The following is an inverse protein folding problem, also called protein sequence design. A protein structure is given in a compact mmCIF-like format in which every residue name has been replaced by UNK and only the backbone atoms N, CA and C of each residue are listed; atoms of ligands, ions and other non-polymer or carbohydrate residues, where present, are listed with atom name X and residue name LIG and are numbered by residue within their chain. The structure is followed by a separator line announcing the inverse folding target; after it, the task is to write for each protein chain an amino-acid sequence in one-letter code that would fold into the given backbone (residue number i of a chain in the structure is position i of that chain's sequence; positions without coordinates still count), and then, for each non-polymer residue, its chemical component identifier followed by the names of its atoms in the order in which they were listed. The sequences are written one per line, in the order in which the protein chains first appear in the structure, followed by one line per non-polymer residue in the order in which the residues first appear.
data_IF_509095512149
#
_entry.id   IF_509095512149
#
_cell.length_a   1.000
_cell.length_b   1.000
_cell.length_c   1.000
_cell.angle_alpha   90.00
_cell.angle_beta   90.00
_cell.angle_gamma   90.00
#
_symmetry.space_group_name_H-M   'P 1'
#
loop_
_entity.id
_entity.type
_entity.pdbx_description
1 polymer ?
#
# COMPACT_ATOMS: atom_id res chain seq x y z
N UNK A 1 -50.71 -18.38 -5.23
CA UNK A 1 -49.53 -19.04 -5.05
C UNK A 1 -48.28 -18.91 -5.25
N UNK A 2 -47.20 -19.03 -5.37
CA UNK A 2 -46.54 -18.51 -4.65
C UNK A 2 -45.51 -17.54 -4.66
N UNK A 3 -45.19 -16.34 -4.00
CA UNK A 3 -44.33 -15.92 -3.66
C UNK A 3 -42.97 -16.43 -3.73
N UNK A 4 -41.94 -15.83 -4.92
CA UNK A 4 -40.68 -16.09 -5.03
C UNK A 4 -40.19 -14.99 -3.83
N UNK A 5 -39.36 -15.93 -2.58
CA UNK A 5 -38.76 -15.08 -1.46
C UNK A 5 -37.26 -14.64 -1.82
N UNK A 6 -36.99 -13.87 -2.31
CA UNK A 6 -35.78 -13.05 -2.79
C UNK A 6 -34.98 -13.10 -1.01
N UNK A 7 -33.75 -13.62 -0.74
CA UNK A 7 -33.38 -13.58 0.51
C UNK A 7 -31.99 -12.85 0.24
N UNK A 8 -32.18 -11.38 0.08
CA UNK A 8 -31.15 -10.19 0.69
C UNK A 8 -32.00 -8.97 0.14
N UNK A 9 -32.87 -8.40 1.11
CA UNK A 9 -33.15 -7.44 1.44
C UNK A 9 -32.21 -7.51 3.00
N UNK A 10 -31.26 -6.84 2.64
CA UNK A 10 -30.16 -5.62 3.83
C UNK A 10 -31.67 -4.96 4.15
N UNK A 11 -32.03 -5.61 5.29
CA UNK A 11 -32.73 -5.18 6.61
C UNK A 11 -32.10 -3.65 6.62
N UNK A 12 -32.62 -2.42 6.07
CA UNK A 12 -32.53 -0.88 6.21
C UNK A 12 -33.58 -1.14 7.82
N UNK A 13 -32.77 -1.68 8.85
CA UNK A 13 -33.79 -1.42 10.41
C UNK A 13 -32.47 -0.99 11.18
N UNK A 14 -32.90 0.31 11.38
CA UNK A 14 -32.56 1.40 12.47
C UNK A 14 -30.63 1.76 12.26
N UNK A 15 -30.95 3.05 12.58
CA UNK A 15 -29.93 3.90 12.57
C UNK A 15 -29.69 3.91 14.12
N UNK A 16 -28.81 3.65 14.21
CA UNK A 16 -27.85 3.28 15.23
C UNK A 16 -26.72 4.96 14.75
N UNK A 17 -27.00 6.10 15.35
CA UNK A 17 -27.13 6.71 14.95
C UNK A 17 -24.80 6.85 15.46
N UNK A 18 -24.33 6.10 14.90
CA UNK A 18 -22.82 6.00 14.50
C UNK A 18 -22.18 7.16 15.26
N UNK A 19 -21.75 7.14 16.35
CA UNK A 19 -21.22 8.59 16.86
C UNK A 19 -19.42 8.62 16.21
N UNK A 20 -19.18 9.59 16.02
CA UNK A 20 -17.63 9.92 15.93
C UNK A 20 -16.39 9.30 16.61
N UNK A 21 -17.28 9.48 17.92
CA UNK A 21 -15.80 8.94 18.85
C UNK A 21 -15.95 7.61 19.20
N UNK A 22 -16.73 6.60 18.35
CA UNK A 22 -16.79 4.98 18.18
C UNK A 22 -15.32 4.94 16.95
N UNK A 23 -15.36 5.68 16.49
CA UNK A 23 -14.25 5.32 15.29
C UNK A 23 -13.18 5.49 16.42
N UNK A 24 -13.00 6.80 16.94
CA UNK A 24 -11.66 6.91 18.07
C UNK A 24 -11.21 5.91 18.81
N UNK A 25 -12.68 5.58 19.62
CA UNK A 25 -12.23 4.43 20.59
C UNK A 25 -12.02 2.76 19.97
N UNK A 26 -11.99 2.90 18.29
CA UNK A 26 -11.40 1.97 17.93
C UNK A 26 -10.26 1.77 17.57
N UNK A 27 -9.53 2.87 17.31
CA UNK A 27 -8.38 2.89 17.16
C UNK A 27 -7.54 2.58 18.51
N UNK A 28 -8.12 3.42 19.31
CA UNK A 28 -7.28 3.17 20.89
C UNK A 28 -7.40 1.55 21.14
N UNK A 29 -8.52 0.96 21.43
CA UNK A 29 -8.64 -0.78 21.58
C UNK A 29 -7.30 -1.43 20.51
N UNK A 30 -7.38 -1.28 19.11
CA UNK A 30 -6.44 -1.72 18.10
C UNK A 30 -4.92 -1.28 18.48
N UNK A 31 -4.88 -0.32 18.73
CA UNK A 31 -2.79 -0.22 19.15
C UNK A 31 -3.33 -0.82 20.90
N UNK A 32 -3.73 -1.13 21.03
CA UNK A 32 -3.76 -1.54 23.01
C UNK A 32 -3.65 -3.35 22.37
N UNK A 33 -4.58 -4.19 21.67
CA UNK A 33 -4.74 -5.11 21.23
C UNK A 33 -3.02 -5.76 20.12
N UNK A 34 -3.14 -4.52 19.53
CA UNK A 34 -1.24 -4.75 18.41
C UNK A 34 -0.30 -4.98 19.60
N UNK A 35 -0.19 -4.08 20.88
CA UNK A 35 0.22 -3.94 21.83
C UNK A 35 0.48 -5.23 22.45
N UNK A 36 -0.21 -5.64 23.00
CA UNK A 36 -1.30 -7.03 23.90
C UNK A 36 -0.53 -8.50 23.00
N UNK A 37 -0.74 -8.31 21.37
CA UNK A 37 -0.29 -9.28 20.66
C UNK A 37 1.27 -9.32 20.76
N UNK A 38 1.83 -8.09 20.54
CA UNK A 38 3.32 -8.03 20.08
C UNK A 38 3.78 -8.56 21.42
N UNK A 39 3.57 -8.39 22.47
CA UNK A 39 3.96 -8.91 24.00
C UNK A 39 4.18 -10.05 24.02
N UNK A 40 2.23 -11.02 23.33
CA UNK A 40 2.07 -12.03 24.05
C UNK A 40 2.66 -13.31 23.27
N UNK A 41 3.50 -12.49 21.87
CA UNK A 41 3.95 -13.45 20.64
C UNK A 41 5.22 -12.68 20.94
N UNK A 42 5.80 -12.22 21.58
CA UNK A 42 7.45 -11.63 21.91
C UNK A 42 8.24 -13.59 22.59
N UNK A 43 8.93 -14.50 21.08
CA UNK A 43 9.29 -15.22 21.10
C UNK A 43 8.97 -16.58 20.27
N UNK A 44 7.19 -16.20 19.60
CA UNK A 44 7.13 -17.52 18.55
C UNK A 44 7.62 -16.65 17.58
N UNK A 45 7.68 -17.71 16.63
CA UNK A 45 8.04 -17.54 15.05
C UNK A 45 6.59 -16.78 13.94
N UNK A 46 5.95 -16.42 14.40
CA UNK A 46 4.41 -16.50 13.96
C UNK A 46 4.81 -14.56 13.72
N UNK A 47 4.21 -14.54 12.48
CA UNK A 47 4.22 -13.03 12.03
C UNK A 47 3.10 -12.31 12.36
N UNK A 48 3.06 -11.01 13.26
CA UNK A 48 1.99 -10.29 14.74
C UNK A 48 0.60 -9.72 13.71
N UNK A 49 1.07 -9.54 11.61
CA UNK A 49 0.29 -8.81 11.32
C UNK A 49 -0.88 -9.63 10.70
N UNK A 50 -0.87 -10.81 10.37
CA UNK A 50 -1.48 -11.90 10.04
C UNK A 50 -2.50 -12.13 10.75
N UNK A 51 -2.42 -12.92 12.21
CA UNK A 51 -3.15 -13.11 13.18
C UNK A 51 -4.19 -11.55 13.40
N UNK A 52 -3.62 -10.53 13.91
CA UNK A 52 -4.54 -9.24 13.79
C UNK A 52 -5.44 -8.79 12.49
N UNK A 53 -5.38 -9.28 11.52
CA UNK A 53 -6.32 -8.81 10.62
C UNK A 53 -7.50 -10.19 10.25
N UNK A 54 -7.30 -11.22 10.54
CA UNK A 54 -8.45 -12.38 10.43
C UNK A 54 -9.20 -12.22 11.83
N UNK A 55 -8.42 -11.69 13.15
CA UNK A 55 -9.37 -11.61 13.83
C UNK A 55 -10.64 -10.49 13.95
N UNK A 56 -9.74 -9.23 13.23
CA UNK A 56 -10.73 -8.08 13.00
C UNK A 56 -12.22 -8.52 11.94
N UNK A 57 -11.65 -8.67 11.37
CA UNK A 57 -12.56 -9.14 9.88
C UNK A 57 -13.70 -10.26 10.56
N UNK A 58 -13.26 -11.08 10.86
CA UNK A 58 -14.63 -12.58 11.38
C UNK A 58 -15.17 -12.00 12.84
N UNK A 59 -14.44 -11.40 13.52
CA UNK A 59 -15.02 -11.44 14.67
C UNK A 59 -15.99 -9.57 14.37
N UNK A 60 -15.78 -8.75 14.07
CA UNK A 60 -16.39 -7.45 13.96
C UNK A 60 -17.74 -7.47 12.96
N UNK A 61 -17.43 -8.36 11.90
CA UNK A 61 -19.11 -8.16 10.85
C UNK A 61 -19.95 -9.28 11.69
N UNK A 62 -19.55 -10.28 12.26
CA UNK A 62 -20.71 -11.32 12.64
C UNK A 62 -21.17 -11.01 14.13
N UNK A 63 -20.59 -10.38 14.76
CA UNK A 63 -21.18 -9.98 16.16
C UNK A 63 -21.33 -8.67 16.38
N UNK A 64 -23.03 -8.33 16.86
CA UNK A 64 -23.05 -6.76 17.30
C UNK A 64 -22.04 -6.40 18.40
N UNK A 65 -20.74 -6.19 18.26
CA UNK A 65 -19.92 -5.53 19.37
C UNK A 65 -20.33 -4.13 19.78
N UNK A 66 -21.63 -3.70 19.90
CA UNK A 66 -21.88 -2.39 20.20
C UNK A 66 -21.09 -1.05 19.41
N UNK A 67 -20.46 -0.15 20.48
CA UNK A 67 -19.70 0.67 19.98
C UNK A 67 -17.98 0.17 19.36
N UNK A 68 -17.72 -0.73 19.47
CA UNK A 68 -16.25 -1.49 18.77
C UNK A 68 -16.89 -2.13 17.35
N UNK A 69 -18.07 -2.36 16.80
CA UNK A 69 -18.71 -3.11 15.82
C UNK A 69 -18.94 -1.67 14.98
N UNK A 70 -19.89 -0.29 15.78
CA UNK A 70 -19.77 0.76 15.20
C UNK A 70 -18.55 1.45 14.56
N UNK A 71 -17.79 1.30 15.27
CA UNK A 71 -16.49 1.91 15.06
C UNK A 71 -15.89 1.12 13.63
N UNK A 72 -15.77 -0.43 13.58
CA UNK A 72 -15.09 -0.97 12.41
C UNK A 72 -16.26 -0.55 11.20
N UNK A 73 -17.28 -0.55 11.45
CA UNK A 73 -18.11 -0.18 10.68
C UNK A 73 -17.58 1.09 10.08
N UNK A 74 -17.76 1.85 11.19
CA UNK A 74 -17.04 3.75 10.40
C UNK A 74 -15.76 3.62 9.58
N UNK A 75 -14.66 3.09 10.20
CA UNK A 75 -13.78 2.28 9.58
C UNK A 75 -13.88 2.15 8.25
N UNK A 76 -14.71 0.73 8.15
CA UNK A 76 -14.53 0.20 6.79
C UNK A 76 -15.43 1.19 5.42
N UNK A 77 -16.20 2.18 6.49
CA UNK A 77 -17.17 3.11 5.28
C UNK A 77 -16.29 4.23 4.68
N UNK A 78 -14.81 4.66 5.60
CA UNK A 78 -13.63 5.27 4.61
C UNK A 78 -13.53 4.98 3.20
N UNK A 79 -13.55 6.33 2.57
CA UNK A 79 -13.71 6.50 1.61
C UNK A 79 -11.57 5.07 1.41
N UNK A 80 -11.49 4.00 0.40
CA UNK A 80 -10.33 3.29 0.27
C UNK A 80 -9.05 4.51 -0.49
N UNK A 81 -9.56 5.50 -1.02
CA UNK A 81 -8.75 6.17 -1.78
C UNK A 81 -8.38 7.82 -1.09
N UNK A 82 -9.12 7.92 0.01
CA UNK A 82 -8.63 8.73 0.60
C UNK A 82 -7.83 8.59 1.83
N UNK A 83 -8.17 7.38 2.46
CA UNK A 83 -7.02 6.40 3.10
C UNK A 83 -5.54 6.44 2.56
N UNK A 84 -5.07 6.20 0.88
CA UNK A 84 -4.35 5.80 0.32
C UNK A 84 -3.71 6.99 0.32
N UNK A 85 -4.93 8.24 -0.54
CA UNK A 85 -4.45 9.36 -0.63
C UNK A 85 -3.25 10.10 0.78
N UNK A 86 -3.84 9.64 1.80
CA UNK A 86 -3.53 10.36 3.06
C UNK A 86 -2.13 9.66 3.48
N UNK A 87 -2.28 8.44 3.75
CA UNK A 87 -1.48 7.71 4.05
C UNK A 87 -0.62 7.37 2.96
N UNK A 88 -0.29 7.29 1.84
CA UNK A 88 0.80 6.37 1.26
C UNK A 88 1.51 7.33 0.79
N UNK A 89 1.69 8.80 0.77
CA UNK A 89 3.05 9.76 0.19
C UNK A 89 3.55 9.46 2.00
N UNK A 90 3.36 9.96 3.42
CA UNK A 90 4.09 9.84 4.12
C UNK A 90 5.06 8.47 4.03
N UNK A 91 3.92 7.38 3.99
CA UNK A 91 4.86 5.97 4.26
C UNK A 91 6.14 6.20 3.04
N UNK A 92 5.79 6.49 1.90
CA UNK A 92 6.49 6.22 1.02
C UNK A 92 7.84 7.26 1.07
N UNK A 93 7.88 8.70 1.60
CA UNK A 93 8.75 9.40 1.96
C UNK A 93 9.51 9.32 3.11
N UNK A 94 8.83 8.45 4.60
CA UNK A 94 9.86 7.97 5.66
C UNK A 94 10.66 6.80 5.17
N UNK A 95 9.99 5.55 4.27
CA UNK A 95 11.12 4.98 3.10
C UNK A 95 11.90 5.02 3.14
N UNK A 96 11.81 6.25 1.66
CA UNK A 96 12.80 6.81 1.40
C UNK A 96 13.82 7.71 1.79
N UNK A 97 13.44 8.21 2.85
CA UNK A 97 14.32 9.29 3.28
C UNK A 97 15.24 8.79 4.63
N UNK A 98 14.79 7.33 5.41
CA UNK A 98 15.67 6.70 5.80
C UNK A 98 16.47 5.49 4.90
N UNK A 99 16.62 5.44 3.94
CA UNK A 99 17.38 4.82 3.03
C UNK A 99 19.19 5.68 2.45
N UNK A 100 20.32 4.86 2.90
CA UNK A 100 21.25 5.18 2.79
C UNK A 100 21.85 5.68 1.12
N UNK A 101 22.12 6.71 0.57
CA UNK A 101 21.96 7.27 -0.68
C UNK A 101 23.43 6.45 -1.02
N UNK A 102 24.51 6.01 -0.80
CA UNK A 102 25.93 5.64 -0.94
C UNK A 102 25.22 4.09 -1.21
N UNK A 103 24.75 3.33 -0.42
CA UNK A 103 24.07 1.91 -0.84
C UNK A 103 23.44 1.47 -2.02
N UNK A 104 22.10 2.99 -1.91
CA UNK A 104 21.71 2.77 -3.43
C UNK A 104 22.50 2.80 -4.66
N UNK A 105 22.82 3.61 -4.38
CA UNK A 105 23.79 4.16 -5.77
C UNK A 105 24.63 2.50 -6.54
N UNK A 106 24.97 2.10 -5.12
CA UNK A 106 26.04 0.62 -5.83
C UNK A 106 25.05 -0.39 -6.15
N UNK A 107 23.46 -0.54 -5.78
CA UNK A 107 22.83 -1.69 -5.88
C UNK A 107 21.21 -1.26 -6.74
N UNK A 108 21.56 0.23 -7.78
CA UNK A 108 20.54 0.55 -8.37
C UNK A 108 19.75 -0.49 -9.22
N UNK A 109 21.30 -0.53 -10.04
CA UNK A 109 20.59 -1.95 -11.10
C UNK A 109 20.09 -3.11 -10.66
N UNK A 110 20.37 -3.23 -9.52
CA UNK A 110 19.62 -4.66 -9.12
C UNK A 110 18.13 -4.22 -8.54
N UNK A 111 18.42 -3.38 -7.58
CA UNK A 111 16.65 -2.52 -7.36
C UNK A 111 15.80 -2.80 -8.31
N UNK A 112 16.19 -2.27 -9.32
CA UNK A 112 15.73 -1.49 -10.64
C UNK A 112 15.29 -2.59 -11.88
N UNK A 113 16.21 -3.84 -11.77
CA UNK A 113 16.06 -5.53 -12.46
C UNK A 113 14.57 -5.96 -11.40
N UNK A 114 14.95 -5.90 -10.22
CA UNK A 114 13.84 -6.49 -9.66
C UNK A 114 12.44 -6.02 -9.61
N UNK A 115 12.33 -4.64 -9.13
CA UNK A 115 11.42 -3.74 -9.65
C UNK A 115 10.37 -3.49 -11.16
N UNK A 116 11.67 -3.40 -11.54
CA UNK A 116 10.47 -3.15 -13.18
C UNK A 116 10.04 -4.51 -13.36
N UNK A 117 11.65 -5.57 -14.53
CA UNK A 117 11.08 -6.46 -14.92
C UNK A 117 10.11 -7.41 -14.33
N UNK A 118 10.86 -7.66 -13.13
CA UNK A 118 10.30 -8.88 -11.73
C UNK A 118 8.74 -8.69 -11.56
N UNK A 119 8.28 -7.17 -11.29
CA UNK A 119 7.33 -6.79 -11.45
C UNK A 119 6.20 -7.08 -11.99
N UNK A 120 6.70 -6.70 -13.37
CA UNK A 120 5.88 -7.38 -14.99
C UNK A 120 5.64 -8.66 -14.74
N UNK A 121 6.79 -9.86 -15.04
CA UNK A 121 6.57 -10.90 -14.68
C UNK A 121 5.92 -11.65 -13.63
N UNK A 122 5.67 -10.99 -12.39
CA UNK A 122 5.11 -11.45 -11.11
C UNK A 122 3.63 -11.38 -11.39
N UNK A 123 3.37 -9.99 -12.27
CA UNK A 123 2.12 -9.48 -12.27
C UNK A 123 0.89 -10.70 -13.09
N UNK A 124 2.13 -10.83 -14.71
CA UNK A 124 1.81 -12.04 -15.65
C UNK A 124 1.61 -12.94 -14.72
N UNK A 125 2.48 -13.51 -14.20
CA UNK A 125 2.44 -15.10 -13.71
C UNK A 125 1.31 -15.50 -12.67
N UNK A 126 1.13 -14.20 -12.00
CA UNK A 126 -0.12 -14.26 -10.31
C UNK A 126 -1.45 -14.11 -11.38
N UNK A 127 -1.36 -12.85 -12.60
CA UNK A 127 -3.05 -12.67 -13.13
C UNK A 127 -3.46 -13.96 -13.99
N UNK A 128 -2.12 -14.57 -14.96
CA UNK A 128 -2.44 -15.83 -15.26
C UNK A 128 -3.30 -17.00 -14.37
N UNK A 129 -2.27 -17.32 -13.26
CA UNK A 129 -2.62 -17.85 -12.22
C UNK A 129 -4.25 -17.71 -11.50
N UNK A 130 -4.33 -16.65 -11.35
CA UNK A 130 -5.90 -16.10 -10.99
C UNK A 130 -6.68 -16.55 -11.74
N UNK A 131 -6.51 -16.03 -13.13
CA UNK A 131 -7.51 -16.27 -14.35
C UNK A 131 -7.62 -18.08 -14.76
N UNK A 132 -6.89 -19.10 -14.38
CA UNK A 132 -6.83 -20.53 -14.63
C UNK A 132 -7.09 -21.18 -13.42
N UNK A 133 -6.88 -20.73 -12.11
CA UNK A 133 -7.53 -21.50 -10.94
C UNK A 133 -8.94 -20.90 -10.76
N UNK A 134 -9.47 -19.75 -10.59
CA UNK A 134 -10.40 -19.55 -10.58
C UNK A 134 -11.80 -19.45 -11.20
N UNK A 135 -12.94 -19.83 -10.69
CA UNK A 135 -13.87 -19.92 -12.01
C UNK A 135 -15.13 -18.99 -11.53
N UNK A 136 -14.47 -17.99 -11.94
CA UNK A 136 -15.37 -16.55 -12.12
C UNK A 136 -15.29 -16.18 -13.39
N UNK A 137 -14.62 -16.53 -14.21
CA UNK A 137 -14.84 -16.07 -15.54
C UNK A 137 -14.11 -14.84 -15.86
N UNK A 138 -13.45 -14.12 -15.00
CA UNK A 138 -12.71 -12.95 -15.30
C UNK A 138 -12.11 -12.37 -16.25
N UNK A 139 -12.03 -11.25 -16.84
CA UNK A 139 -11.24 -11.08 -18.14
C UNK A 139 -10.00 -11.32 -18.03
N UNK A 140 -8.85 -11.02 -18.94
CA UNK A 140 -7.30 -11.10 -18.76
C UNK A 140 -7.44 -9.85 -17.79
N UNK A 141 -7.98 -8.94 -18.48
CA UNK A 141 -7.51 -6.75 -17.65
C UNK A 141 -7.63 -7.40 -16.48
N UNK A 142 -8.66 -7.99 -15.89
CA UNK A 142 -9.30 -8.13 -14.27
C UNK A 142 -8.14 -8.73 -13.53
N UNK A 143 -8.44 -9.92 -14.24
CA UNK A 143 -6.72 -10.73 -13.56
C UNK A 143 -5.31 -10.39 -13.54
N UNK A 144 -5.14 -9.75 -14.54
CA UNK A 144 -3.56 -8.96 -14.43
C UNK A 144 -3.95 -7.42 -13.78
N UNK A 145 -4.96 -7.25 -13.56
CA UNK A 145 -5.36 -6.04 -12.63
C UNK A 145 -5.21 -6.46 -11.10
N UNK A 146 -5.77 -7.66 -10.75
CA UNK A 146 -5.55 -8.08 -9.06
C UNK A 146 -4.25 -8.59 -9.54
N UNK A 147 -3.38 -9.25 -10.47
CA UNK A 147 -2.07 -9.36 -10.31
C UNK A 147 -0.82 -8.51 -10.16
N UNK A 148 -1.47 -7.36 -10.61
CA UNK A 148 -0.61 -6.14 -10.85
C UNK A 148 -0.67 -5.39 -9.11
N UNK A 149 -1.93 -6.15 -8.60
CA UNK A 149 -2.13 -5.43 -6.88
C UNK A 149 -1.62 -6.36 -6.21
N UNK A 150 -1.24 -7.57 -6.54
CA UNK A 150 -0.66 -8.54 -5.99
C UNK A 150 0.62 -8.65 -5.66
N UNK A 151 1.23 -8.09 -6.82
CA UNK A 151 2.88 -7.98 -7.10
C UNK A 151 3.74 -7.09 -5.99
N UNK A 152 2.95 -6.07 -5.16
CA UNK A 152 3.58 -5.46 -4.23
C UNK A 152 4.01 -6.18 -3.27
N UNK A 153 5.27 -6.13 -2.50
CA UNK A 153 5.79 -7.65 -1.80
C UNK A 153 6.37 -6.15 -0.77
N UNK A 154 5.80 -6.74 0.56
CA UNK A 154 6.47 -5.97 1.44
C UNK A 154 6.60 -6.94 2.94
N UNK A 155 8.55 -6.50 2.38
CA UNK A 155 9.58 -7.22 3.47
C UNK A 155 10.12 -6.86 4.95
N UNK A 156 9.10 -6.15 5.33
CA UNK A 156 9.41 -5.45 6.52
C UNK A 156 9.88 -6.54 7.61
N UNK A 157 9.30 -7.80 7.43
CA UNK A 157 9.15 -8.60 8.53
C UNK A 157 10.08 -9.77 7.86
N UNK A 158 10.90 -9.35 6.60
CA UNK A 158 11.51 -10.62 6.50
C UNK A 158 13.06 -10.07 6.23
N UNK A 159 13.30 -8.32 6.46
CA UNK A 159 14.50 -7.55 6.43
C UNK A 159 14.38 -7.22 7.93
N UNK A 160 13.89 -7.66 9.19
CA UNK A 160 13.81 -8.29 10.50
C UNK A 160 14.34 -9.56 10.97
N UNK A 161 14.04 -9.99 10.18
CA UNK A 161 14.46 -11.33 11.08
C UNK A 161 15.62 -11.50 10.25
N UNK A 162 16.20 -10.79 8.63
CA UNK A 162 17.54 -11.34 8.13
C UNK A 162 18.43 -10.30 8.96
N UNK A 163 18.08 -8.72 9.42
CA UNK A 163 19.04 -8.32 10.44
C UNK A 163 19.08 -8.75 11.84
N UNK A 164 18.32 -9.80 12.01
CA UNK A 164 18.79 -10.65 13.57
C UNK A 164 19.30 -11.46 13.11
N UNK A 165 19.22 -12.36 11.71
CA UNK A 165 20.03 -13.15 11.38
C UNK A 165 21.55 -12.71 10.76
N UNK A 166 22.11 -11.47 11.16
CA UNK A 166 23.63 -11.02 10.36
C UNK A 166 23.63 -10.53 9.38
N UNK A 167 22.58 -10.05 8.71
CA UNK A 167 22.68 -10.02 7.28
C UNK A 167 23.54 -8.59 7.02
N UNK A 168 23.75 -8.50 6.16
CA UNK A 168 24.81 -7.56 5.50
C UNK A 168 24.09 -6.25 4.88
N UNK A 169 24.05 -4.98 5.90
CA UNK A 169 23.70 -3.71 5.16
C UNK A 169 23.00 -4.02 3.93
N UNK A 170 24.44 -4.25 2.60
CA UNK A 170 23.84 -4.10 1.51
C UNK A 170 22.95 -4.83 0.79
N UNK A 171 22.52 -6.17 1.56
CA UNK A 171 21.42 -7.10 1.48
C UNK A 171 20.35 -6.59 1.70
N UNK A 172 20.18 -5.51 3.28
CA UNK A 172 19.22 -5.01 3.71
C UNK A 172 18.53 -4.00 2.62
N UNK A 173 19.18 -3.16 2.08
CA UNK A 173 19.41 -2.00 1.34
C UNK A 173 18.64 -2.60 0.11
N UNK A 174 19.43 -3.93 -0.42
CA UNK A 174 18.62 -4.48 -1.80
C UNK A 174 17.17 -4.72 -1.47
N UNK A 175 17.07 -5.11 -0.39
CA UNK A 175 15.47 -5.06 -0.24
C UNK A 175 14.63 -4.53 0.18
N UNK A 176 14.87 -3.57 1.33
CA UNK A 176 14.22 -2.45 0.54
C UNK A 176 13.70 -1.43 -0.34
N UNK A 177 15.26 -1.36 -0.58
CA UNK A 177 14.98 -0.46 -2.07
C UNK A 177 14.02 -1.11 -3.21
N UNK A 178 14.12 -2.26 -3.20
CA UNK A 178 13.10 -3.65 -4.27
C UNK A 178 11.67 -3.39 -3.81
N UNK A 179 11.59 -3.42 -2.71
CA UNK A 179 9.90 -3.11 -2.51
C UNK A 179 9.67 -1.86 -2.37
N UNK A 180 10.24 -0.59 -1.82
CA UNK A 180 9.95 0.51 -2.53
C UNK A 180 9.85 1.21 -3.75
N UNK A 181 11.18 0.52 -4.97
CA UNK A 181 10.10 0.97 -5.95
C UNK A 181 8.95 -0.28 -6.39
N UNK A 182 9.10 -1.71 -6.04
CA UNK A 182 8.12 -2.13 -6.41
C UNK A 182 7.15 -1.26 -6.14
N UNK A 183 6.38 -0.76 -4.53
CA UNK A 183 5.21 -0.38 -4.39
C UNK A 183 4.72 0.42 -5.40
N UNK A 184 5.62 1.71 -5.94
CA UNK A 184 5.88 2.32 -7.29
C UNK A 184 5.48 2.27 -8.71
N UNK A 185 6.07 1.02 -9.20
CA UNK A 185 6.04 0.15 -10.14
C UNK A 185 4.30 -0.70 -10.37
N UNK A 186 4.12 -1.01 -9.05
CA UNK A 186 2.76 -1.99 -8.78
C UNK A 186 1.80 -0.87 -9.00
N UNK A 187 1.83 0.09 -8.18
CA UNK A 187 0.56 1.63 -8.22
C UNK A 187 0.56 1.62 -10.10
N UNK A 188 1.22 1.66 -10.86
CA UNK A 188 1.53 2.44 -12.50
C UNK A 188 1.00 1.15 -12.82
N UNK A 189 1.70 -0.12 -12.69
CA UNK A 189 0.76 -1.16 -13.21
C UNK A 189 -0.73 -1.23 -13.38
N UNK A 190 -1.11 -1.38 -11.91
CA UNK A 190 -2.43 -1.00 -11.51
C UNK A 190 -3.21 -0.52 -12.19
N UNK A 191 -2.68 1.10 -11.85
CA UNK A 191 -3.79 2.20 -12.94
C UNK A 191 -3.53 1.64 -14.37
N UNK A 192 -2.44 1.40 -15.26
CA UNK A 192 -2.90 0.76 -16.67
C UNK A 192 -3.72 -0.69 -16.52
N UNK A 193 -4.07 -0.95 -15.98
CA UNK A 193 -5.01 -2.21 -15.99
C UNK A 193 -6.63 -1.90 -15.30
N UNK A 194 -6.38 -1.30 -14.43
CA UNK A 194 -7.57 -0.35 -14.16
C UNK A 194 -8.42 0.83 -15.80
N UNK A 195 -7.40 1.65 -15.51
CA UNK A 195 -7.66 2.29 -17.47
C UNK A 195 -8.46 1.15 -18.46
N UNK A 196 -8.18 0.06 -18.09
CA UNK A 196 -8.43 -0.78 -19.59
C UNK A 196 -9.81 -1.71 -18.96
N UNK A 197 -9.92 -1.69 -17.79
CA UNK A 197 -10.80 -2.44 -17.16
C UNK A 197 -12.11 -1.56 -17.32
N UNK A 198 -11.80 -0.05 -17.41
CA UNK A 198 -12.91 0.79 -17.34
C UNK A 198 -13.31 0.75 -18.65
N UNK A 199 -12.51 0.46 -19.88
CA UNK A 199 -13.10 0.33 -21.16
C UNK A 199 -11.78 1.13 -22.20
N UNK A 200 -10.92 1.86 -21.26
CA UNK A 200 -9.76 2.05 -22.31
C UNK A 200 -8.86 1.07 -23.16
N UNK A 201 -8.64 1.44 -24.75
CA UNK A 201 -8.25 0.52 -25.19
C UNK A 201 -6.48 1.03 -25.64
N UNK A 202 -6.01 0.46 -25.27
CA UNK A 202 -4.04 0.22 -25.85
C UNK A 202 -3.88 -0.49 -26.03
N UNK A 203 -2.94 -0.42 -27.56
CA UNK A 203 -2.06 -0.57 -27.81
C UNK A 203 -0.68 -1.24 -27.70
N UNK A 204 -0.31 -2.23 -27.85
CA UNK A 204 1.16 -2.67 -27.47
C UNK A 204 2.30 -1.48 -27.30
N UNK A 205 2.14 -0.28 -28.24
CA UNK A 205 3.13 0.93 -28.19
C UNK A 205 2.80 1.59 -27.08
N UNK A 206 1.12 1.64 -27.24
CA UNK A 206 0.69 2.82 -26.27
C UNK A 206 0.88 2.29 -24.65
N UNK A 207 0.93 1.48 -24.53
CA UNK A 207 1.23 0.42 -23.19
C UNK A 207 2.78 0.97 -22.66
N UNK A 208 3.23 0.76 -23.58
CA UNK A 208 4.95 0.69 -23.57
C UNK A 208 5.56 2.27 -23.50
N UNK A 209 4.51 3.16 -23.85
CA UNK A 209 4.76 4.59 -23.93
C UNK A 209 4.10 4.92 -23.09
N UNK A 210 3.20 4.24 -22.19
CA UNK A 210 2.58 4.90 -20.90
C UNK A 210 3.43 4.69 -19.51
N UNK A 211 4.19 3.32 -19.61
CA UNK A 211 4.74 3.12 -18.90
C UNK A 211 5.89 3.87 -18.80
N UNK A 212 6.90 3.79 -19.92
CA UNK A 212 7.88 4.93 -19.92
C UNK A 212 7.71 6.54 -19.51
N UNK A 213 6.45 7.05 -20.07
CA UNK A 213 6.02 8.35 -19.77
C UNK A 213 5.88 8.56 -18.28
N UNK A 214 5.07 7.40 -17.58
CA UNK A 214 4.91 7.65 -15.76
C UNK A 214 5.99 7.07 -15.00
N UNK A 215 7.10 6.72 -15.97
CA UNK A 215 8.19 6.10 -14.98
C UNK A 215 9.21 7.34 -15.02
N UNK A 216 9.21 7.54 -16.30
CA UNK A 216 10.51 9.07 -16.67
C UNK A 216 9.87 10.18 -16.12
N UNK A 217 8.59 10.24 -16.17
CA UNK A 217 7.97 11.83 -15.46
C UNK A 217 7.65 11.54 -14.01
N UNK A 218 7.93 10.43 -13.07
CA UNK A 218 7.82 10.48 -11.71
C UNK A 218 9.04 10.62 -11.16
N UNK A 219 10.66 10.26 -11.81
CA UNK A 219 11.84 10.52 -11.54
C UNK A 219 11.64 11.56 -12.02
N UNK A 220 11.53 12.93 -13.65
CA UNK A 220 11.54 13.98 -13.33
C UNK A 220 11.10 15.15 -12.19
N UNK A 221 9.77 14.64 -11.94
CA UNK A 221 9.26 15.47 -10.64
C UNK A 221 9.76 15.03 -9.56
N UNK A 222 9.96 13.64 -9.07
CA UNK A 222 10.59 13.78 -7.88
C UNK A 222 11.89 14.05 -7.65
N UNK A 223 12.81 14.45 -8.91
CA UNK A 223 13.91 15.32 -8.61
C UNK A 223 13.86 16.88 -9.03
N UNK A 224 12.54 16.98 -9.31
CA UNK A 224 12.59 18.84 -9.98
C UNK A 224 12.10 19.47 -8.07
N UNK A 225 11.14 18.47 -7.63
CA UNK A 225 10.60 18.78 -6.16
C UNK A 225 12.06 18.83 -4.81
N UNK A 226 12.61 17.42 -5.14
CA UNK A 226 13.40 17.43 -4.26
C UNK A 226 15.10 18.25 -4.54
N UNK A 227 15.16 18.75 -5.67
CA UNK A 227 16.01 19.74 -5.57
C UNK A 227 15.31 21.14 -4.98
N UNK A 228 14.44 21.43 -5.80
CA UNK A 228 13.51 22.74 -4.91
C UNK A 228 13.83 22.46 -3.69
N UNK A 229 13.17 21.67 -2.57
CA UNK A 229 13.36 21.21 -1.01
C UNK A 229 14.84 21.64 -0.77
N UNK A 230 15.37 20.88 -1.11
CA UNK A 230 16.99 20.88 -0.71
C UNK A 230 17.68 22.61 -0.90
N UNK A 231 17.25 23.24 -1.83
CA UNK A 231 17.67 24.82 -1.97
C UNK A 231 16.98 25.50 -1.40
N UNK A 232 15.43 25.18 -0.44
CA UNK A 232 14.87 26.32 -0.02
C UNK A 232 15.35 25.82 1.74
N UNK A 233 15.76 24.27 2.01
CA UNK A 233 16.26 23.96 3.47
C UNK A 233 17.69 24.82 3.85
N UNK A 234 18.27 25.27 2.23
CA UNK A 234 19.67 25.62 2.62
C UNK A 234 19.24 27.26 3.44
N UNK A 235 18.15 27.64 3.05
CA UNK A 235 17.86 28.97 3.37
C UNK A 235 17.47 29.19 4.67
N UNK A 236 16.75 28.10 5.37
CA UNK A 236 16.20 28.20 6.98
C UNK A 236 17.36 27.67 8.06
N UNK A 237 17.25 28.44 9.02
CA UNK A 237 18.66 28.17 9.83
C UNK A 237 18.26 27.94 11.34
N UNK A 238 18.23 26.71 11.77
CA UNK A 238 17.72 26.69 13.12
C UNK A 238 16.39 26.01 13.38
N UNK A 239 15.74 25.96 12.54
CA UNK A 239 14.00 25.67 12.76
C UNK A 239 13.77 24.30 12.32
N UNK A 240 13.67 23.47 13.23
CA UNK A 240 13.29 22.00 13.19
C UNK A 240 11.67 21.90 12.76
N UNK A 241 11.18 22.80 12.93
CA UNK A 241 9.39 22.74 13.00
C UNK A 241 9.02 23.53 11.38
N UNK A 242 10.34 24.21 11.26
CA UNK A 242 10.28 24.14 9.40
C UNK A 242 10.35 23.05 8.69
N UNK A 243 11.79 22.65 9.09
CA UNK A 243 12.33 21.66 8.29
C UNK A 243 11.27 20.52 7.95
N UNK A 244 11.09 19.89 8.80
CA UNK A 244 9.98 18.77 8.97
C UNK A 244 8.68 19.11 8.20
N UNK A 245 8.31 20.65 8.19
CA UNK A 245 7.03 20.88 7.77
C UNK A 245 6.96 20.93 6.16
N UNK A 246 8.66 21.48 5.88
CA UNK A 246 8.62 22.00 4.47
C UNK A 246 9.35 20.31 3.51
N UNK A 247 9.29 19.54 4.38
CA UNK A 247 9.88 18.14 3.70
C UNK A 247 8.67 17.19 3.61
N UNK A 248 7.62 17.16 4.32
CA UNK A 248 6.22 16.43 4.43
C UNK A 248 5.42 17.16 3.54
N UNK A 249 5.46 18.74 3.58
CA UNK A 249 4.38 19.43 2.10
C UNK A 249 4.96 18.99 1.09
N UNK A 250 6.57 19.28 0.85
CA UNK A 250 7.20 19.03 -0.22
C UNK A 250 6.92 17.46 -0.97
N UNK A 251 6.62 16.21 -0.14
CA UNK A 251 6.39 14.73 -0.45
C UNK A 251 4.88 15.03 -0.69
N UNK A 252 3.94 15.61 0.14
CA UNK A 252 2.45 15.45 -0.75
C UNK A 252 2.25 16.06 -1.56
N UNK A 253 3.21 17.10 -1.69
CA UNK A 253 2.89 18.02 -3.33
C UNK A 253 3.05 17.63 -4.46
N UNK A 254 4.54 16.59 -4.45
CA UNK A 254 5.43 16.04 -5.25
C UNK A 254 4.21 14.64 -5.70
N UNK A 255 3.21 13.92 -4.80
CA UNK A 255 2.74 13.08 -4.92
C UNK A 255 1.40 13.27 -5.52
N UNK A 256 1.04 14.46 -5.76
CA UNK A 256 0.07 14.84 -6.26
C UNK A 256 -0.01 15.69 -7.27
N UNK A 257 1.39 15.59 -7.85
CA UNK A 257 1.73 16.20 -9.25
C UNK A 257 2.07 15.38 -10.48
#
# INVERSE_FOLDING_TARGET
MASVMLPYRVSVAESSTSNPTDAVIFVGISLVLGIASRHLLRGTRVPYTNLQMDEYAEYGTSHRLGKIGDGIRLWAKIDPDLLLAVFLPALLFESSFSMEVHQIKRCMVQMLILAGPGVLISTFCLGSALKLTFPYDWSWKTSLLLGGLLSATDPVAVVALLKELGASKKLSTIIEGESLMNDGTAIVVFQLFYRMVVGWTFSWGAVIKFLIQVSLGAVGIGLAFGLASVLWLGFIFNDTAIEITLTLAVSYIAYFT
#
